data_IF_627917869077
#
_entry.id   IF_627917869077
#
_cell.length_a   1.000
_cell.length_b   1.000
_cell.length_c   1.000
_cell.angle_alpha   90.00
_cell.angle_beta   90.00
_cell.angle_gamma   90.00
#
_symmetry.space_group_name_H-M   'P 1'
#
loop_
_entity.id
_entity.type
_entity.pdbx_description
1 polymer ?
#
# COMPACT_ATOMS: atom_id res chain seq x y z
N UNK A 1 16.53 20.34 -46.89
CA UNK A 1 16.92 21.00 -45.84
C UNK A 1 18.15 20.81 -45.56
N UNK A 2 18.76 21.59 -44.81
CA UNK A 2 19.98 21.54 -44.87
C UNK A 2 20.17 21.18 -43.30
N UNK A 3 21.45 20.53 -42.40
CA UNK A 3 21.11 19.80 -41.25
C UNK A 3 21.32 21.13 -40.35
N UNK A 4 21.60 22.25 -40.50
CA UNK A 4 21.19 23.60 -39.48
C UNK A 4 19.79 23.72 -39.91
N UNK A 5 19.14 23.68 -40.54
CA UNK A 5 17.88 24.07 -40.81
C UNK A 5 16.97 22.86 -39.65
N UNK A 6 17.01 21.78 -39.51
CA UNK A 6 16.82 20.36 -38.95
C UNK A 6 17.01 20.75 -37.58
N UNK A 7 18.31 21.22 -37.25
CA UNK A 7 18.66 21.75 -35.78
C UNK A 7 18.02 22.94 -34.96
N UNK A 8 17.77 24.31 -36.42
CA UNK A 8 17.06 24.87 -36.01
C UNK A 8 15.68 24.67 -35.74
N UNK A 9 14.57 24.07 -36.62
CA UNK A 9 13.37 23.44 -36.69
C UNK A 9 13.36 22.80 -35.29
N UNK A 10 14.26 21.69 -35.05
CA UNK A 10 14.06 20.55 -33.44
C UNK A 10 14.39 21.26 -32.55
N UNK A 11 15.12 22.54 -32.12
CA UNK A 11 15.16 23.80 -31.48
C UNK A 11 13.82 24.23 -31.17
N UNK A 12 13.49 25.13 -32.37
CA UNK A 12 12.36 26.00 -32.14
C UNK A 12 10.82 24.64 -32.05
N UNK A 13 10.93 24.10 -31.79
CA UNK A 13 9.33 22.49 -31.41
C UNK A 13 9.84 22.05 -30.06
N UNK A 14 10.84 22.08 -29.78
CA UNK A 14 11.03 21.76 -28.20
C UNK A 14 10.41 23.20 -27.10
N UNK A 15 11.08 24.00 -27.97
CA UNK A 15 10.39 25.32 -27.20
C UNK A 15 8.85 26.21 -27.33
N UNK A 16 8.30 25.51 -28.51
CA UNK A 16 7.16 25.58 -28.85
C UNK A 16 6.05 25.12 -27.61
N UNK A 17 5.25 25.70 -27.30
CA UNK A 17 4.03 24.93 -26.08
C UNK A 17 3.26 23.87 -27.32
N UNK A 18 3.48 23.02 -27.34
CA UNK A 18 1.91 22.11 -28.54
C UNK A 18 1.06 21.28 -27.65
N UNK A 19 0.11 21.29 -28.24
CA UNK A 19 -1.05 20.42 -27.45
C UNK A 19 -0.62 19.06 -27.38
N UNK A 20 -0.75 18.27 -26.38
CA UNK A 20 -1.10 17.42 -25.91
C UNK A 20 -1.31 16.06 -26.79
N UNK A 21 -0.27 15.03 -27.09
CA UNK A 21 -1.22 14.15 -28.32
C UNK A 21 -2.49 13.69 -26.98
N UNK A 22 -3.36 12.73 -28.08
CA UNK A 22 -4.51 12.16 -27.66
C UNK A 22 -4.19 10.41 -27.02
N UNK A 23 -4.71 10.58 -26.01
CA UNK A 23 -4.07 9.20 -25.22
C UNK A 23 -5.32 8.25 -25.18
N UNK A 24 -6.08 8.05 -26.58
CA UNK A 24 -6.80 6.84 -27.03
C UNK A 24 -6.02 5.76 -27.44
N UNK A 25 -4.70 5.57 -27.82
CA UNK A 25 -3.65 5.06 -28.33
C UNK A 25 -2.84 4.09 -26.91
N UNK A 26 -3.62 4.13 -25.92
CA UNK A 26 -3.22 3.61 -24.69
C UNK A 26 -4.44 2.72 -24.18
N UNK A 27 -3.93 1.21 -23.80
CA UNK A 27 -5.03 0.39 -23.56
C UNK A 27 -4.71 0.24 -21.86
N UNK A 28 -5.11 1.03 -20.99
CA UNK A 28 -5.32 0.14 -19.70
C UNK A 28 -5.26 -1.11 -19.13
N UNK A 29 -5.23 -1.24 -17.89
CA UNK A 29 -6.02 -2.91 -17.72
C UNK A 29 -7.55 -2.27 -16.72
N UNK A 30 -7.01 -1.65 -16.25
CA UNK A 30 -8.58 -1.24 -15.43
C UNK A 30 -8.41 -1.56 -13.90
N UNK A 31 -9.11 -0.75 -13.02
CA UNK A 31 -9.05 -0.84 -11.69
C UNK A 31 -9.46 -2.34 -11.23
N UNK A 32 -10.46 -2.78 -11.50
CA UNK A 32 -11.48 -3.98 -11.64
C UNK A 32 -10.35 -4.99 -11.76
N UNK A 33 -9.95 -5.17 -13.15
CA UNK A 33 -9.29 -6.27 -13.49
C UNK A 33 -7.93 -6.50 -12.80
N UNK A 34 -7.21 -5.12 -12.20
CA UNK A 34 -5.94 -5.11 -11.68
C UNK A 34 -6.34 -6.00 -10.15
N UNK A 35 -7.47 -5.02 -9.64
CA UNK A 35 -8.20 -6.18 -8.35
C UNK A 35 -8.03 -7.75 -8.34
N UNK A 36 -8.99 -7.85 -9.63
CA UNK A 36 -9.28 -9.67 -9.75
C UNK A 36 -8.00 -10.48 -9.89
N UNK A 37 -7.00 -9.83 -10.78
CA UNK A 37 -5.69 -10.19 -10.83
C UNK A 37 -4.75 -10.84 -9.98
N UNK A 38 -4.82 -9.41 -9.07
CA UNK A 38 -4.12 -9.84 -7.61
C UNK A 38 -4.68 -10.92 -6.63
N UNK A 39 -6.23 -10.84 -6.67
CA UNK A 39 -7.14 -12.31 -5.66
C UNK A 39 -7.01 -13.23 -6.25
N UNK A 40 -6.32 -13.72 -7.70
CA UNK A 40 -6.14 -14.98 -7.84
C UNK A 40 -4.67 -15.28 -7.54
N UNK A 41 -3.69 -14.38 -7.58
CA UNK A 41 -2.42 -14.87 -6.77
C UNK A 41 -1.83 -14.95 -5.73
N UNK A 42 -2.40 -13.63 -4.96
CA UNK A 42 -2.57 -13.57 -3.55
C UNK A 42 -4.23 -13.55 -2.77
N UNK A 43 -4.01 -14.25 -1.64
CA UNK A 43 -5.67 -14.46 -1.14
C UNK A 43 -5.18 -13.73 -0.03
N UNK A 44 -5.56 -11.97 0.24
CA UNK A 44 -5.40 -11.12 1.02
C UNK A 44 -6.36 -10.34 1.86
N UNK A 45 -6.55 -10.26 2.74
CA UNK A 45 -7.60 -9.46 3.55
C UNK A 45 -8.03 -8.20 2.86
N UNK A 46 -7.24 -7.39 2.57
CA UNK A 46 -7.66 -5.89 1.85
C UNK A 46 -6.61 -5.86 0.50
N UNK A 47 -7.48 -5.68 -0.70
CA UNK A 47 -7.01 -4.80 -1.66
C UNK A 47 -7.35 -3.28 -2.11
N UNK A 48 -6.41 -2.94 -3.05
CA UNK A 48 -6.89 -1.49 -3.83
C UNK A 48 -6.20 -0.89 -5.11
N UNK A 49 -7.20 -0.69 -5.30
CA UNK A 49 -6.48 0.13 -6.54
C UNK A 49 -6.46 1.47 -7.51
N UNK A 50 -5.72 2.29 -8.03
CA UNK A 50 -5.61 3.04 -9.12
C UNK A 50 -5.43 3.01 -10.07
N UNK A 51 -6.25 4.04 -11.51
CA UNK A 51 -5.53 4.02 -12.37
C UNK A 51 -5.60 5.67 -12.40
N UNK A 52 -4.37 5.87 -13.02
CA UNK A 52 -4.41 7.44 -13.00
C UNK A 52 -4.56 8.28 -14.52
N UNK A 53 -4.84 9.16 -14.34
CA UNK A 53 -5.09 10.11 -15.71
C UNK A 53 -3.57 9.71 -16.36
N UNK A 54 -4.35 9.85 -18.35
CA UNK A 54 -2.86 9.66 -18.44
C UNK A 54 -2.48 11.13 -18.45
N UNK A 55 -0.46 10.66 -19.04
CA UNK A 55 -0.04 12.03 -19.11
C UNK A 55 1.13 11.71 -20.01
N UNK A 56 2.24 12.80 -20.26
CA UNK A 56 2.76 12.66 -21.52
C UNK A 56 4.15 12.87 -21.17
N UNK A 57 5.12 12.09 -21.62
CA UNK A 57 6.61 12.80 -21.55
C UNK A 57 7.28 12.71 -22.76
N UNK A 58 8.30 13.16 -23.14
CA UNK A 58 8.75 13.51 -24.66
C UNK A 58 7.55 13.45 -25.63
N UNK A 59 6.42 13.58 -25.87
CA UNK A 59 5.03 13.68 -26.82
C UNK A 59 4.80 12.44 -27.19
N UNK A 60 5.38 11.19 -25.78
CA UNK A 60 4.36 9.84 -25.83
C UNK A 60 3.53 10.04 -24.77
N UNK A 61 2.35 9.62 -25.24
CA UNK A 61 1.12 9.41 -23.78
C UNK A 61 1.34 8.29 -22.98
N UNK A 62 1.16 8.57 -21.53
CA UNK A 62 1.05 7.24 -20.81
C UNK A 62 0.67 7.14 -20.02
N UNK A 63 -0.28 6.18 -19.03
CA UNK A 63 -1.04 6.33 -17.91
C UNK A 63 -0.31 4.88 -16.92
N UNK A 64 -0.61 5.26 -16.16
CA UNK A 64 0.22 4.31 -14.73
C UNK A 64 -1.30 4.18 -13.75
N UNK A 65 -0.84 2.75 -13.72
CA UNK A 65 -1.92 2.01 -12.53
C UNK A 65 -1.12 1.00 -11.56
N UNK A 66 -1.79 1.15 -10.23
CA UNK A 66 -1.10 0.82 -9.45
C UNK A 66 -2.30 -0.08 -8.84
N UNK A 67 -1.74 -1.42 -8.20
CA UNK A 67 -2.65 -1.86 -7.23
C UNK A 67 -1.67 -2.79 -6.21
N UNK A 68 -2.98 -3.13 -4.97
CA UNK A 68 -2.07 -3.04 -3.42
C UNK A 68 -2.77 -4.54 -2.94
N UNK A 69 -2.21 -5.52 -2.52
CA UNK A 69 -2.86 -6.14 -1.46
C UNK A 69 -2.04 -6.91 -0.61
N UNK A 70 -3.26 -6.61 0.68
CA UNK A 70 -2.56 -6.55 2.01
C UNK A 70 -2.97 -7.20 3.61
N UNK A 71 -2.23 -8.04 3.93
CA UNK A 71 -3.21 -8.89 5.03
C UNK A 71 -2.73 -10.42 4.54
N UNK A 72 -1.87 -10.64 3.44
CA UNK A 72 -1.79 -11.93 3.13
C UNK A 72 -0.59 -13.27 4.12
N UNK A 73 -1.10 -14.38 4.33
CA UNK A 73 -0.03 -14.74 4.88
C UNK A 73 1.12 -15.32 3.73
N UNK A 74 2.28 -14.89 4.47
CA UNK A 74 3.45 -15.27 3.85
C UNK A 74 3.77 -16.55 3.25
N UNK A 75 3.47 -17.49 1.99
CA UNK A 75 3.43 -18.68 2.14
C UNK A 75 5.62 -18.96 2.23
N UNK A 76 6.26 -18.25 3.25
CA UNK A 76 7.79 -18.92 3.47
C UNK A 76 7.03 -20.17 4.47
N UNK A 77 7.53 -21.39 3.41
CA UNK A 77 7.26 -22.46 4.21
C UNK A 77 8.58 -22.94 5.04
N UNK A 78 8.79 -22.31 6.15
CA UNK A 78 9.81 -22.72 7.24
C UNK A 78 9.07 -22.18 8.99
N UNK A 79 8.22 -22.20 8.97
CA UNK A 79 7.55 -23.09 10.43
C UNK A 79 6.10 -22.41 10.61
N UNK A 80 5.03 -23.61 10.54
CA UNK A 80 3.81 -22.95 10.83
C UNK A 80 3.28 -22.80 12.16
N UNK A 81 4.59 -22.36 12.81
CA UNK A 81 4.83 -22.27 14.41
C UNK A 81 5.37 -20.89 15.29
N UNK A 82 5.60 -20.04 14.12
CA UNK A 82 6.11 -19.20 15.00
C UNK A 82 5.11 -17.89 14.66
N UNK A 83 4.89 -17.82 16.10
CA UNK A 83 4.04 -16.41 16.87
C UNK A 83 4.48 -15.48 15.97
N UNK A 84 3.23 -14.37 16.37
CA UNK A 84 3.12 -13.20 15.53
C UNK A 84 4.30 -12.02 16.13
N UNK A 85 5.87 -12.65 16.09
CA UNK A 85 6.97 -11.62 16.48
C UNK A 85 7.20 -10.61 15.08
N UNK A 86 6.79 -9.63 15.55
CA UNK A 86 7.21 -8.15 14.45
C UNK A 86 8.52 -8.17 13.73
N UNK A 87 9.21 -8.62 14.19
CA UNK A 87 10.79 -8.91 13.74
C UNK A 87 10.86 -9.73 12.05
N UNK A 88 9.99 -10.49 12.68
CA UNK A 88 10.21 -11.35 10.92
C UNK A 88 9.25 -10.95 9.57
N UNK A 89 8.30 -9.60 9.47
CA UNK A 89 7.64 -9.52 8.51
C UNK A 89 8.25 -9.54 7.36
N UNK A 90 7.52 -10.23 6.04
CA UNK A 90 8.15 -10.23 5.10
C UNK A 90 8.53 -8.65 4.54
N UNK A 91 9.44 -8.96 3.92
CA UNK A 91 9.74 -7.83 2.81
C UNK A 91 8.57 -7.29 1.48
N UNK A 92 7.88 -6.33 1.46
CA UNK A 92 6.80 -6.00 0.10
C UNK A 92 7.27 -6.17 -0.69
N UNK A 93 6.74 -6.93 -1.89
CA UNK A 93 6.87 -7.50 -2.81
C UNK A 93 6.11 -6.21 -4.11
N UNK A 94 7.15 -5.91 -4.82
CA UNK A 94 6.88 -4.81 -6.14
C UNK A 94 7.15 -5.91 -7.70
N UNK A 95 5.67 -6.09 -7.61
CA UNK A 95 5.40 -6.70 -9.11
C UNK A 95 5.56 -5.28 -10.39
N UNK A 96 6.14 -5.47 -11.29
CA UNK A 96 6.17 -4.96 -12.03
C UNK A 96 5.92 -4.51 -13.53
N UNK A 97 5.32 -3.97 -14.42
CA UNK A 97 4.61 -4.43 -15.68
C UNK A 97 4.49 -3.20 -16.34
N UNK A 98 4.88 -3.63 -17.35
CA UNK A 98 4.83 -2.23 -18.80
C UNK A 98 4.35 -3.14 -19.91
N UNK A 99 3.21 -2.47 -20.48
CA UNK A 99 2.19 -2.86 -21.33
C UNK A 99 2.01 -4.63 -21.13
N UNK A 100 1.42 -4.94 -20.24
CA UNK A 100 0.51 -5.81 -19.84
C UNK A 100 2.03 -6.97 -20.25
N UNK A 101 2.70 -6.42 -19.66
CA UNK A 101 4.34 -7.81 -20.04
C UNK A 101 4.86 -7.24 -18.50
N UNK A 102 4.69 -8.48 -17.58
CA UNK A 102 5.87 -8.46 -16.61
C UNK A 102 7.45 -8.39 -16.67
N UNK A 103 7.58 -7.65 -15.77
CA UNK A 103 9.31 -7.12 -15.69
C UNK A 103 10.37 -7.82 -14.41
N UNK A 104 10.28 -8.91 -14.69
CA UNK A 104 10.85 -9.68 -13.77
C UNK A 104 12.48 -9.49 -13.08
N UNK A 105 13.67 -9.28 -13.82
CA UNK A 105 14.89 -9.12 -13.89
C UNK A 105 15.22 -7.37 -13.79
N UNK A 106 16.33 -7.20 -12.55
CA UNK A 106 17.06 -5.83 -12.70
C UNK A 106 15.88 -4.68 -11.48
N UNK A 107 15.43 -5.24 -10.77
CA UNK A 107 14.08 -4.46 -10.12
C UNK A 107 14.95 -3.16 -9.29
N UNK A 108 15.87 -3.38 -8.89
CA UNK A 108 16.80 -2.21 -8.47
C UNK A 108 16.91 -0.80 -9.10
N UNK A 109 17.31 -1.02 -10.39
CA UNK A 109 17.60 -0.50 -11.95
C UNK A 109 16.26 0.83 -12.45
N UNK A 110 15.20 -0.10 -11.99
CA UNK A 110 13.84 0.54 -12.31
C UNK A 110 13.18 1.98 -12.02
N UNK A 111 12.77 2.65 -12.44
CA UNK A 111 12.15 3.81 -12.62
C UNK A 111 11.09 3.39 -11.25
N UNK A 112 10.11 2.27 -11.45
CA UNK A 112 8.84 2.20 -10.31
C UNK A 112 9.36 1.52 -9.69
N UNK A 113 10.31 0.80 -9.17
CA UNK A 113 11.07 -0.06 -7.53
C UNK A 113 11.61 1.57 -6.94
N UNK A 114 12.58 2.76 -7.46
CA UNK A 114 13.28 3.92 -6.78
C UNK A 114 11.74 4.48 -6.47
N UNK A 115 10.73 4.68 -7.36
CA UNK A 115 9.25 5.16 -6.89
C UNK A 115 8.61 4.65 -5.64
N UNK A 116 8.48 3.47 -5.49
CA UNK A 116 8.16 3.13 -4.51
C UNK A 116 9.14 2.75 -3.41
N UNK A 117 10.28 3.03 -3.69
CA UNK A 117 11.28 2.62 -2.52
C UNK A 117 11.28 4.41 -1.65
N UNK A 118 11.37 4.91 -2.66
CA UNK A 118 11.11 6.77 -1.85
C UNK A 118 10.13 7.47 -1.19
N UNK A 119 8.77 6.57 -1.33
CA UNK A 119 7.49 6.83 -0.60
C UNK A 119 7.75 6.37 0.45
N UNK A 120 6.78 7.59 1.84
CA UNK A 120 7.09 7.18 2.90
C UNK A 120 5.73 6.29 3.41
N UNK A 121 5.89 5.01 3.78
CA UNK A 121 4.99 4.47 3.67
C UNK A 121 4.81 3.94 5.59
N UNK A 122 5.95 4.44 6.10
CA UNK A 122 5.46 4.48 7.83
C UNK A 122 4.08 5.55 8.03
N UNK A 123 3.77 6.64 7.11
CA UNK A 123 2.44 6.91 7.51
C UNK A 123 1.80 6.59 7.03
N UNK A 124 1.21 5.21 6.38
CA UNK A 124 0.44 4.33 6.14
C UNK A 124 0.11 3.12 7.05
N UNK A 125 0.96 3.27 7.83
CA UNK A 125 0.86 2.17 8.87
C UNK A 125 1.75 0.87 8.93
N UNK A 126 3.02 0.85 8.17
CA UNK A 126 4.24 0.07 7.34
C UNK A 126 5.56 0.56 8.14
N UNK A 127 6.03 -0.80 8.69
CA UNK A 127 7.21 -0.32 9.22
C UNK A 127 8.02 -0.25 7.47
N UNK A 128 9.09 0.72 8.20
CA UNK A 128 10.17 0.49 6.50
C UNK A 128 11.81 1.54 7.53
N UNK A 129 13.00 0.29 6.94
CA UNK A 129 14.09 1.28 7.34
C UNK A 129 14.86 1.85 6.17
N UNK A 130 15.36 2.72 6.24
CA UNK A 130 16.01 3.56 5.46
C UNK A 130 17.02 3.14 4.51
N UNK A 131 16.28 3.33 3.18
CA UNK A 131 16.84 2.77 1.93
C UNK A 131 16.32 1.29 1.87
N UNK A 132 15.41 0.97 2.29
CA UNK A 132 14.99 -0.55 1.95
C UNK A 132 13.16 0.07 1.87
N UNK A 133 12.49 -1.56 1.19
CA UNK A 133 11.20 -1.61 1.41
C UNK A 133 10.68 -1.63 2.27
N UNK A 134 9.36 -1.17 2.35
CA UNK A 134 8.65 -1.33 4.02
C UNK A 134 8.54 -2.83 4.03
N UNK A 135 8.99 -3.22 5.41
CA UNK A 135 8.35 -5.14 5.89
C UNK A 135 6.85 -4.92 6.34
N UNK A 136 5.96 -5.93 5.98
CA UNK A 136 4.64 -6.31 5.89
C UNK A 136 4.37 -7.62 5.18
N UNK A 137 3.42 -8.15 4.93
CA UNK A 137 2.09 -8.61 3.83
C UNK A 137 2.04 -7.96 3.50
N UNK A 138 2.50 -6.81 2.12
CA UNK A 138 2.38 -6.45 0.80
C UNK A 138 2.83 -6.52 -0.23
N UNK A 139 1.91 -6.89 -0.93
CA UNK A 139 2.29 -6.70 -2.53
C UNK A 139 1.73 -5.56 -3.70
N UNK A 140 2.47 -5.20 -4.03
CA UNK A 140 1.90 -3.64 -5.01
C UNK A 140 2.60 -4.38 -6.22
N UNK A 141 1.76 -3.99 -6.99
CA UNK A 141 1.55 -3.48 -8.44
C UNK A 141 1.84 -2.56 -9.07
N UNK A 142 2.96 -2.29 -10.07
CA UNK A 142 2.53 -1.18 -11.16
C UNK A 142 2.59 -1.39 -12.26
N UNK A 143 1.66 -0.73 -12.89
CA UNK A 143 1.71 -0.95 -14.29
C UNK A 143 1.96 -0.04 -15.19
N UNK A 144 2.54 0.55 -15.99
CA UNK A 144 3.12 1.29 -17.25
C UNK A 144 2.24 1.17 -18.08
N UNK A 145 1.39 2.23 -18.88
CA UNK A 145 0.84 1.31 -20.53
C UNK A 145 1.24 2.86 -21.07
N UNK A 146 2.09 2.86 -22.59
CA UNK A 146 2.81 3.47 -22.92
C UNK A 146 2.66 3.05 -24.06
N UNK A 147 2.26 4.26 -25.54
CA UNK A 147 2.77 3.54 -27.13
C UNK A 147 4.17 2.92 -27.34
N UNK A 148 5.36 3.81 -26.49
CA UNK A 148 6.80 3.49 -26.47
C UNK A 148 6.73 3.61 -24.94
N UNK A 149 7.84 2.58 -24.29
CA UNK A 149 7.92 2.75 -23.03
C UNK A 149 9.88 2.84 -22.93
N UNK A 150 10.28 3.95 -22.05
CA UNK A 150 11.53 4.20 -22.10
C UNK A 150 12.39 3.38 -21.02
N UNK A 151 12.75 1.99 -22.27
CA UNK A 151 13.92 1.22 -21.35
C UNK A 151 15.04 1.58 -21.19
N UNK A 152 15.81 1.58 -20.06
CA UNK A 152 17.43 1.66 -19.74
C UNK A 152 18.35 0.76 -20.29
N UNK A 153 18.01 -0.51 -21.00
CA UNK A 153 18.27 -1.50 -22.17
C UNK A 153 18.06 -2.11 -22.59
N UNK A 154 18.34 -2.60 -24.03
CA UNK A 154 17.34 -3.31 -24.84
C UNK A 154 16.85 -4.27 -24.61
N UNK A 155 17.01 -5.08 -23.05
CA UNK A 155 16.52 -6.00 -22.96
C UNK A 155 15.28 -6.08 -22.08
N UNK A 156 14.75 -4.46 -22.16
CA UNK A 156 13.40 -4.28 -21.70
C UNK A 156 13.46 -4.57 -19.97
N UNK A 157 14.27 -5.05 -19.45
CA UNK A 157 13.87 -5.32 -18.18
C UNK A 157 13.61 -4.01 -17.00
N UNK A 158 13.74 -2.92 -17.51
CA UNK A 158 13.68 -2.02 -16.40
C UNK A 158 13.83 -0.59 -16.65
N UNK A 159 12.69 0.26 -16.41
CA UNK A 159 12.18 1.61 -16.84
C UNK A 159 13.13 2.66 -16.45
N UNK A 160 13.37 3.44 -17.27
CA UNK A 160 14.46 4.65 -17.39
C UNK A 160 13.62 5.96 -16.38
N UNK A 161 14.81 6.28 -15.75
CA UNK A 161 14.54 7.42 -14.51
C UNK A 161 13.94 8.67 -15.30
N UNK A 162 12.41 8.91 -16.23
CA UNK A 162 12.31 10.21 -16.53
C UNK A 162 11.24 10.91 -15.05
N UNK A 163 11.42 11.54 -14.64
CA UNK A 163 10.82 12.32 -13.80
C UNK A 163 9.37 12.36 -13.34
N UNK A 164 8.72 12.87 -14.94
CA UNK A 164 7.50 12.92 -15.65
C UNK A 164 6.90 11.70 -14.79
N UNK A 165 7.75 10.34 -15.38
CA UNK A 165 6.82 9.17 -15.42
C UNK A 165 7.16 8.47 -13.58
N UNK A 166 7.94 8.95 -12.86
CA UNK A 166 8.38 8.81 -11.55
C UNK A 166 7.31 9.36 -10.46
N UNK A 167 7.48 10.77 -11.13
CA UNK A 167 6.08 11.18 -10.24
C UNK A 167 4.76 10.90 -10.51
N UNK A 168 4.41 10.64 -11.66
CA UNK A 168 2.89 9.72 -11.68
C UNK A 168 2.73 8.39 -10.80
N UNK A 169 4.12 7.73 -11.13
CA UNK A 169 3.99 6.36 -10.05
C UNK A 169 4.05 6.73 -8.57
N UNK A 170 5.00 7.68 -8.39
CA UNK A 170 4.70 8.05 -6.80
C UNK A 170 3.20 8.69 -6.03
N UNK A 171 2.41 8.98 -7.55
CA UNK A 171 1.06 9.44 -7.24
C UNK A 171 0.44 8.41 -7.13
N UNK A 172 0.29 7.24 -8.17
CA UNK A 172 -0.34 6.70 -7.85
C UNK A 172 -0.50 5.44 -6.78
N UNK A 173 0.86 5.14 -6.24
CA UNK A 173 1.32 4.66 -5.40
C UNK A 173 0.87 4.89 -3.80
N UNK A 174 1.10 6.12 -3.78
CA UNK A 174 0.06 7.21 -2.65
C UNK A 174 -1.26 6.72 -2.36
N UNK A 175 -1.90 6.86 -3.70
CA UNK A 175 -3.36 6.75 -3.23
C UNK A 175 -3.57 5.47 -2.85
N UNK A 176 -3.06 4.51 -3.40
CA UNK A 176 -3.32 3.33 -2.84
C UNK A 176 -2.95 2.97 -1.97
N UNK A 177 -1.65 3.43 -1.19
CA UNK A 177 -1.27 3.90 0.61
C UNK A 177 -1.66 4.74 1.02
N UNK A 178 -2.74 5.39 0.84
CA UNK A 178 -3.89 6.40 1.10
C UNK A 178 -4.66 5.02 1.90
N UNK A 179 -5.21 4.26 0.52
CA UNK A 179 -6.73 3.49 0.96
C UNK A 179 -6.00 2.43 2.00
N UNK A 180 -4.59 1.87 2.19
CA UNK A 180 -4.29 0.91 2.92
C UNK A 180 -4.24 1.82 4.25
N UNK A 181 -3.58 2.92 4.58
CA UNK A 181 -3.44 3.64 6.11
C UNK A 181 -5.14 3.60 6.46
N UNK A 182 -5.78 3.82 5.75
CA UNK A 182 -7.58 3.66 6.41
C UNK A 182 -8.06 2.11 7.34
N UNK A 183 -7.50 1.18 6.20
CA UNK A 183 -7.86 -0.40 6.69
C UNK A 183 -6.81 -0.60 7.65
N UNK A 184 -5.49 0.03 7.75
CA UNK A 184 -4.52 -0.47 9.09
C UNK A 184 -4.60 0.66 10.29
N UNK A 185 -5.62 1.82 9.84
CA UNK A 185 -5.61 2.29 11.19
C UNK A 185 -7.18 1.98 12.06
N UNK A 186 -8.20 1.62 11.07
CA UNK A 186 -9.05 1.05 11.33
C UNK A 186 -8.71 -0.48 12.42
N UNK A 187 -7.94 -1.22 11.60
CA UNK A 187 -7.68 -2.37 12.21
C UNK A 187 -7.28 -2.52 13.41
N UNK A 188 -5.64 -1.88 13.36
CA UNK A 188 -5.50 -1.00 15.03
C UNK A 188 -6.38 -0.29 15.83
N UNK A 189 -7.31 0.00 15.00
CA UNK A 189 -8.34 0.64 16.80
C UNK A 189 -9.05 -0.83 17.45
N UNK A 190 -9.58 -1.18 16.06
CA UNK A 190 -10.27 -2.36 16.20
C UNK A 190 -9.79 -3.52 17.70
N UNK A 191 -8.35 -4.23 17.31
CA UNK A 191 -7.27 -4.94 18.16
C UNK A 191 -7.19 -3.94 19.63
N UNK A 192 -6.90 -2.55 19.83
CA UNK A 192 -6.82 -2.10 20.61
C UNK A 192 -7.90 -2.10 21.69
N UNK A 193 -8.95 -1.51 21.14
CA UNK A 193 -10.44 -2.09 21.79
C UNK A 193 -10.66 -3.52 22.24
N UNK A 194 -10.56 -4.41 21.59
CA UNK A 194 -10.48 -5.60 22.42
C UNK A 194 -9.28 -6.31 23.11
N UNK A 195 -8.07 -5.48 22.82
CA UNK A 195 -7.31 -5.59 24.20
C UNK A 195 -7.60 -5.15 25.18
N UNK A 196 -8.39 -3.60 25.27
CA UNK A 196 -8.76 -3.25 26.47
C UNK A 196 -10.11 -4.00 27.00
N UNK A 197 -10.76 -4.35 26.40
CA UNK A 197 -11.84 -5.42 26.65
C UNK A 197 -11.68 -6.31 27.72
N UNK A 198 -10.74 -7.33 27.07
CA UNK A 198 -9.67 -8.63 27.72
C UNK A 198 -9.39 -8.18 28.84
N UNK A 199 -8.83 -6.76 28.72
CA UNK A 199 -8.09 -6.42 29.99
C UNK A 199 -8.69 -6.22 31.07
N UNK A 200 -10.09 -5.36 30.84
CA UNK A 200 -11.53 -5.56 32.02
C UNK A 200 -12.02 -6.66 32.52
N UNK A 201 -11.71 -7.64 31.55
CA UNK A 201 -12.74 -8.98 31.73
C UNK A 201 -11.65 -9.46 32.68
N UNK A 202 -10.57 -9.29 32.88
CA UNK A 202 -9.25 -10.10 33.68
C UNK A 202 -9.02 -9.77 34.86
N UNK A 203 -9.42 -8.23 35.10
CA UNK A 203 -9.53 -7.49 36.01
C UNK A 203 -10.48 -7.16 37.07
N UNK A 204 -11.71 -7.37 36.01
CA UNK A 204 -12.84 -6.70 37.13
C UNK A 204 -13.30 -7.99 38.56
N UNK A 205 -13.01 -8.99 38.27
CA UNK A 205 -13.47 -10.07 39.39
C UNK A 205 -12.46 -9.60 40.55
N UNK A 206 -10.76 -9.41 40.49
CA UNK A 206 -10.21 -9.04 41.26
C UNK A 206 -10.24 -7.58 42.10
N UNK A 207 -11.17 -6.77 41.43
CA UNK A 207 -11.97 -5.26 41.56
C UNK A 207 -12.62 -5.84 42.67
N UNK A 208 -13.48 -6.41 41.99
CA UNK A 208 -14.97 -7.43 43.14
C UNK A 208 -14.39 -8.05 44.13
N UNK A 209 -13.75 -8.74 44.30
CA UNK A 209 -13.07 -8.77 45.76
C UNK A 209 -12.12 -8.07 46.46
N UNK A 210 -11.68 -7.50 46.16
CA UNK A 210 -10.63 -6.32 46.65
C UNK A 210 -12.08 -5.34 47.51
N UNK A 211 -13.13 -4.74 46.67
CA UNK A 211 -14.20 -3.94 47.32
C UNK A 211 -15.07 -4.91 48.01
N UNK A 212 -15.41 -6.21 47.92
CA UNK A 212 -16.09 -7.15 49.14
C UNK A 212 -15.10 -6.83 50.12
N UNK A 213 -13.86 -7.20 50.16
CA UNK A 213 -12.95 -6.90 52.08
C UNK A 213 -12.91 -5.72 52.43
N UNK A 214 -13.21 -4.25 50.90
CA UNK A 214 -12.23 -3.14 51.57
C UNK A 214 -14.58 -2.27 52.88
N UNK A 215 -15.35 -3.45 51.83
CA UNK A 215 -16.67 -2.52 52.09
C UNK A 215 -17.59 -3.61 52.77
N UNK A 216 -17.24 -4.49 53.30
CA UNK A 216 -17.67 -5.66 53.95
C UNK A 216 -18.96 -6.13 53.26
N UNK A 217 -19.05 -6.40 51.65
CA UNK A 217 -19.83 -6.63 51.24
C UNK A 217 -20.70 -7.94 51.21
N UNK A 218 -21.69 -8.36 51.12
CA UNK A 218 -22.08 -9.48 50.63
C UNK A 218 -22.40 -10.23 49.43
N UNK A 219 -21.77 -11.51 49.06
CA UNK A 219 -21.56 -11.97 47.78
C UNK A 219 -22.49 -11.34 46.59
N UNK A 220 -24.21 -11.41 46.85
CA UNK A 220 -25.10 -10.71 45.95
C UNK A 220 -24.60 -9.40 45.54
N UNK A 221 -24.13 -8.62 46.49
CA UNK A 221 -24.16 -7.17 46.42
C UNK A 221 -22.65 -7.12 45.81
N UNK A 222 -21.65 -8.08 45.83
CA UNK A 222 -20.62 -7.64 44.93
C UNK A 222 -20.82 -8.38 43.41
N UNK A 223 -22.04 -9.15 42.75
CA UNK A 223 -22.16 -9.88 41.93
C UNK A 223 -22.75 -8.87 40.97
N UNK A 224 -24.25 -7.46 41.72
CA UNK A 224 -24.36 -6.67 41.00
C UNK A 224 -23.86 -5.60 40.88
N UNK A 225 -22.50 -5.12 42.02
CA UNK A 225 -21.57 -4.77 41.38
C UNK A 225 -20.61 -4.50 40.14
N UNK A 226 -20.19 -5.75 40.23
CA UNK A 226 -19.69 -6.22 38.74
C UNK A 226 -20.38 -6.06 37.78
N UNK A 227 -21.65 -6.40 38.10
CA UNK A 227 -22.17 -6.48 36.70
C UNK A 227 -22.75 -4.98 36.01
N UNK A 228 -22.86 -4.03 36.91
CA UNK A 228 -22.99 -2.60 36.84
C UNK A 228 -21.71 -1.76 36.55
N UNK A 229 -20.54 -2.02 37.08
CA UNK A 229 -19.07 -1.94 36.90
C UNK A 229 -18.93 -2.19 35.52
N UNK A 230 -19.28 -3.30 34.75
CA UNK A 230 -19.30 -3.99 33.34
C UNK A 230 -20.05 -2.50 32.50
N UNK A 231 -21.03 -2.50 32.44
CA UNK A 231 -21.85 -1.58 32.40
C UNK A 231 -21.38 0.07 31.75
N UNK A 232 -20.83 0.56 33.17
CA UNK A 232 -20.46 1.56 33.32
C UNK A 232 -19.28 1.47 32.62
N UNK A 233 -18.26 0.42 32.66
CA UNK A 233 -17.35 0.68 31.44
C UNK A 233 -17.37 0.39 29.98
N UNK A 234 -18.50 -0.38 29.30
CA UNK A 234 -18.61 -0.55 28.50
C UNK A 234 -19.71 0.70 27.69
N UNK A 235 -20.46 1.22 28.59
CA UNK A 235 -20.83 2.41 28.13
C UNK A 235 -20.32 3.97 27.88
N UNK A 236 -19.24 4.01 28.70
CA UNK A 236 -18.18 4.90 28.26
C UNK A 236 -17.28 4.94 27.32
N UNK A 237 -17.23 3.86 26.78
CA UNK A 237 -16.34 3.79 25.32
C UNK A 237 -17.69 4.42 24.37
N UNK A 238 -17.17 5.73 23.96
CA UNK A 238 -17.61 6.28 22.64
C UNK A 238 -16.40 5.43 21.53
N UNK A 239 -17.28 4.98 20.57
CA UNK A 239 -17.09 4.29 19.09
C UNK A 239 -16.55 6.25 18.44
#
# INVERSE_FOLDING_TARGET
MSLKETEALHKAISKAKIRNPSSDCIGPIGETNMINGLKRVVDAEFYASCTRKPSVYRGNPFLIEAALAYGFRSNSNTDKNKKEDSDNDPVMRVSRIANRVPLLYQQSAGAIFKAVLDTNWRSYGLSQSRGALPRGPVVIMVHIASVWVPFTSESKEAIAHYPEIIKEIKLAVRECGRKLGMHVRRQKRIKQELKKRDYIKTYLPHIGEALRDILALKDKQVDRLIERLTETLEKSRKM
#
